data_IF_211633404239
#
_entry.id   IF_211633404239
#
_cell.length_a   1.000
_cell.length_b   1.000
_cell.length_c   1.000
_cell.angle_alpha   90.00
_cell.angle_beta   90.00
_cell.angle_gamma   90.00
#
_symmetry.space_group_name_H-M   'P 1'
#
loop_
_entity.id
_entity.type
_entity.pdbx_description
1 polymer ?
#
# COMPACT_ATOMS: atom_id res chain seq x y z
N UNK A 1 1.86 -2.34 -12.89
CA UNK A 1 0.76 -1.87 -11.94
C UNK A 1 0.21 -0.75 -12.08
N UNK A 2 -0.65 0.24 -11.61
CA UNK A 2 -0.72 1.45 -11.28
C UNK A 2 -1.21 1.93 -9.97
N UNK A 3 -1.15 2.96 -9.51
CA UNK A 3 -1.39 4.13 -8.47
C UNK A 3 -2.93 3.38 -7.79
N UNK A 4 -4.03 3.43 -8.87
CA UNK A 4 -4.96 2.42 -8.33
C UNK A 4 -5.21 1.32 -8.29
N UNK A 5 -3.91 0.58 -8.74
CA UNK A 5 -4.15 -1.18 -7.47
C UNK A 5 -3.30 -0.63 -6.48
N UNK A 6 -2.12 -0.18 -6.55
CA UNK A 6 -1.33 0.15 -5.65
C UNK A 6 -2.07 0.62 -4.28
N UNK A 7 -2.93 1.48 -4.22
CA UNK A 7 -4.10 2.20 -3.47
C UNK A 7 -5.26 1.18 -3.06
N UNK A 8 -5.76 0.38 -3.39
CA UNK A 8 -6.64 -0.47 -3.31
C UNK A 8 -5.97 -1.64 -2.49
N UNK A 9 -5.22 -2.29 -3.27
CA UNK A 9 -3.57 -3.06 -2.23
C UNK A 9 -3.27 -2.40 -0.65
N UNK A 10 -3.08 -1.00 -0.77
CA UNK A 10 -2.72 -0.52 0.47
C UNK A 10 -4.00 -0.52 1.71
N UNK A 11 -5.27 -0.69 0.90
CA UNK A 11 -6.05 -0.67 2.07
C UNK A 11 -6.54 -1.85 2.16
N UNK A 12 -6.12 -2.92 1.66
CA UNK A 12 -6.27 -3.97 1.74
C UNK A 12 -5.41 -4.82 3.10
N UNK A 13 -4.04 -3.89 3.06
CA UNK A 13 -3.35 -4.18 4.13
C UNK A 13 -2.94 -4.06 5.63
N UNK A 14 -4.22 -2.78 5.69
CA UNK A 14 -4.93 -2.01 6.95
C UNK A 14 -5.46 -2.70 8.02
N UNK A 15 -4.80 -3.06 9.38
CA UNK A 15 -4.99 -3.90 10.57
C UNK A 15 -5.89 -5.36 10.03
N UNK A 16 -5.13 -6.04 9.27
CA UNK A 16 -4.92 -7.25 9.42
C UNK A 16 -3.62 -8.35 9.15
N UNK A 17 -4.04 -9.41 8.94
CA UNK A 17 -2.73 -10.62 8.22
C UNK A 17 -2.22 -10.70 6.86
N UNK A 18 -1.13 -10.88 6.73
CA UNK A 18 -1.07 -11.18 4.86
C UNK A 18 -1.78 -11.87 4.55
N UNK A 19 -2.14 -13.14 4.97
CA UNK A 19 -3.00 -14.00 4.30
C UNK A 19 -4.57 -13.40 4.33
N UNK A 20 -5.02 -12.78 4.90
CA UNK A 20 -5.94 -11.96 4.72
C UNK A 20 -6.05 -10.84 3.48
N UNK A 21 -5.00 -10.09 3.50
CA UNK A 21 -4.89 -9.17 2.28
C UNK A 21 -4.57 -9.72 0.80
N UNK A 22 -3.78 -11.15 1.04
CA UNK A 22 -3.98 -12.13 -0.11
C UNK A 22 -5.40 -12.34 -0.36
N UNK A 23 -6.11 -12.87 0.15
CA UNK A 23 -7.13 -13.33 0.05
C UNK A 23 -8.20 -12.43 -0.63
N UNK A 24 -8.56 -11.32 -0.18
CA UNK A 24 -9.17 -10.20 -0.87
C UNK A 24 -8.56 -9.73 -2.05
N UNK A 25 -7.27 -9.88 -2.15
CA UNK A 25 -6.52 -9.17 -3.16
C UNK A 25 -7.20 -10.03 -4.62
N UNK A 26 -7.32 -11.77 -4.18
CA UNK A 26 -7.40 -12.65 -5.12
C UNK A 26 -9.10 -12.48 -5.54
N UNK A 27 -9.80 -12.02 -4.16
CA UNK A 27 -11.37 -12.35 -4.59
C UNK A 27 -11.40 -11.05 -5.42
N UNK A 28 -10.87 -9.88 -5.29
CA UNK A 28 -11.44 -8.44 -6.04
C UNK A 28 -10.75 -9.32 -7.78
N UNK A 29 -9.71 -9.69 -7.62
CA UNK A 29 -9.43 -10.37 -8.74
C UNK A 29 -9.89 -11.11 -9.94
N UNK A 30 -10.50 -12.31 -8.90
CA UNK A 30 -11.33 -13.16 -9.87
C UNK A 30 -12.73 -12.68 -9.97
N UNK A 31 -13.12 -11.77 -9.18
CA UNK A 31 -14.41 -11.87 -9.30
C UNK A 31 -14.58 -10.83 -10.56
N UNK A 32 -14.10 -9.65 -10.64
CA UNK A 32 -13.62 -8.25 -11.01
C UNK A 32 -12.96 -8.05 -12.06
N UNK A 33 -11.79 -8.98 -12.25
CA UNK A 33 -10.67 -8.51 -13.30
C UNK A 33 -11.13 -9.27 -14.78
N UNK A 34 -10.20 -8.29 -15.61
CA UNK A 34 -10.39 -8.91 -17.37
C UNK A 34 -9.97 -9.92 -17.31
N UNK A 35 -10.32 -10.84 -18.31
CA UNK A 35 -9.64 -12.27 -18.75
C UNK A 35 -7.91 -11.47 -19.44
N UNK A 36 -7.22 -11.90 -19.30
CA UNK A 36 -6.08 -11.92 -19.91
C UNK A 36 -5.47 -12.85 -21.03
N UNK A 37 -4.55 -12.74 -22.07
CA UNK A 37 -4.55 -13.50 -23.35
C UNK A 37 -3.36 -14.58 -22.73
N UNK A 38 -3.12 -14.43 -21.16
CA UNK A 38 -2.38 -15.78 -20.48
C UNK A 38 -3.01 -16.51 -19.68
N UNK A 39 -4.60 -16.43 -19.67
CA UNK A 39 -4.82 -16.95 -18.82
C UNK A 39 -5.19 -16.64 -17.49
N UNK A 40 -4.70 -15.99 -17.22
CA UNK A 40 -4.90 -15.04 -15.80
C UNK A 40 -5.86 -13.64 -16.09
N UNK A 41 -6.44 -13.19 -14.78
CA UNK A 41 -7.12 -12.13 -14.89
C UNK A 41 -6.23 -10.91 -14.28
N UNK A 42 -6.38 -9.55 -15.16
CA UNK A 42 -5.93 -7.89 -14.47
C UNK A 42 -6.65 -7.92 -13.12
N UNK A 43 -6.26 -6.89 -12.59
CA UNK A 43 -6.57 -6.06 -11.45
C UNK A 43 -7.51 -5.56 -12.19
N UNK A 44 -8.34 -5.72 -11.13
CA UNK A 44 -10.16 -4.95 -11.68
C UNK A 44 -9.48 -3.02 -11.90
N UNK A 45 -10.36 -2.60 -12.65
CA UNK A 45 -10.39 -0.86 -13.02
C UNK A 45 -10.93 -0.16 -11.94
N UNK A 46 -11.39 0.32 -11.85
CA UNK A 46 -12.44 1.52 -10.72
C UNK A 46 -13.74 1.29 -11.77
N UNK A 47 -13.65 1.51 -12.29
CA UNK A 47 -15.41 0.98 -13.12
C UNK A 47 -15.77 0.11 -13.13
N UNK A 48 -14.92 -1.23 -13.20
CA UNK A 48 -15.27 -2.46 -12.70
C UNK A 48 -15.66 -2.43 -11.64
N UNK A 49 -14.82 -1.95 -10.57
CA UNK A 49 -14.79 -2.16 -9.16
C UNK A 49 -16.38 -1.02 -8.74
N UNK A 50 -16.63 -0.35 -9.33
CA UNK A 50 -18.11 0.73 -9.19
C UNK A 50 -19.33 0.70 -9.62
N UNK A 51 -19.35 -0.85 -10.15
CA UNK A 51 -20.42 -1.51 -10.30
C UNK A 51 -20.91 -2.57 -9.53
N UNK A 52 -20.43 -2.72 -8.04
CA UNK A 52 -20.65 -3.40 -7.05
C UNK A 52 -20.47 -2.57 -6.11
N UNK A 53 -21.53 -2.75 -4.88
CA UNK A 53 -22.05 -2.28 -3.59
C UNK A 53 -20.91 -2.68 -2.42
N UNK A 54 -21.28 -1.84 -1.28
CA UNK A 54 -20.52 -2.69 -0.32
C UNK A 54 -21.57 -3.83 0.27
N UNK A 55 -22.24 -4.56 0.10
CA UNK A 55 -22.55 -5.55 0.28
C UNK A 55 -21.36 -6.52 -0.47
N UNK A 56 -21.67 -6.55 -1.46
CA UNK A 56 -20.64 -7.28 -2.51
C UNK A 56 -19.25 -7.39 -1.81
N UNK A 57 -18.56 -6.45 -1.88
CA UNK A 57 -17.08 -6.59 -1.03
C UNK A 57 -17.49 -6.95 0.47
N UNK A 58 -18.04 -6.78 1.41
CA UNK A 58 -18.05 -7.53 2.55
C UNK A 58 -18.52 -9.29 2.45
N UNK A 59 -19.21 -9.43 1.40
CA UNK A 59 -19.56 -10.70 1.67
C UNK A 59 -18.79 -11.42 0.43
N UNK A 60 -18.73 -11.10 -0.85
CA UNK A 60 -17.84 -11.84 -1.73
C UNK A 60 -15.93 -11.53 -1.54
N UNK A 61 -15.73 -10.26 -1.40
CA UNK A 61 -14.87 -10.08 -1.45
C UNK A 61 -14.09 -10.45 0.11
N UNK A 62 -14.84 -10.33 1.14
CA UNK A 62 -14.56 -10.46 2.75
C UNK A 62 -13.83 -9.52 3.12
N UNK A 63 -14.04 -8.30 2.37
CA UNK A 63 -13.34 -7.10 3.20
C UNK A 63 -13.20 -6.14 4.30
N UNK A 64 -14.63 -7.08 5.03
CA UNK A 64 -15.14 -6.28 6.49
C UNK A 64 -15.56 -4.98 6.74
N UNK A 65 -14.86 -4.21 7.53
CA UNK A 65 -15.02 -3.12 7.41
C UNK A 65 -14.84 -1.64 6.11
N UNK A 66 -13.56 -2.53 5.35
CA UNK A 66 -13.57 -1.84 4.19
C UNK A 66 -14.15 -1.78 3.18
N UNK A 67 -15.62 -2.45 3.15
CA UNK A 67 -16.06 -2.72 1.98
C UNK A 67 -16.65 -1.40 1.83
N UNK A 68 -17.18 -0.24 2.71
CA UNK A 68 -18.03 0.90 2.34
C UNK A 68 -17.05 1.45 1.79
N UNK A 69 -15.17 1.61 2.54
CA UNK A 69 -14.18 2.08 1.57
C UNK A 69 -14.20 1.80 -0.17
N UNK A 70 -14.56 0.52 -0.35
CA UNK A 70 -13.78 0.09 -1.66
C UNK A 70 -15.01 0.65 -2.19
N UNK A 71 -16.19 -0.13 -1.99
CA UNK A 71 -17.36 1.28 -2.66
C UNK A 71 -17.42 2.60 -3.33
N UNK A 72 -17.07 3.45 -2.15
CA UNK A 72 -17.07 4.62 -1.85
C UNK A 72 -15.98 5.03 -2.69
N UNK A 73 -14.48 4.68 -2.47
CA UNK A 73 -13.93 5.16 -3.57
C UNK A 73 -13.68 4.44 -5.02
N UNK A 74 -14.31 3.50 -5.42
CA UNK A 74 -14.39 2.99 -6.81
C UNK A 74 -15.32 4.06 -7.63
N UNK A 75 -16.29 4.50 -6.78
CA UNK A 75 -17.29 5.50 -7.47
C UNK A 75 -16.60 6.62 -7.62
N UNK A 76 -15.96 6.99 -6.31
CA UNK A 76 -15.20 8.33 -6.88
C UNK A 76 -14.01 8.68 -8.03
N UNK A 77 -13.35 7.51 -7.94
CA UNK A 77 -12.13 7.16 -9.08
C UNK A 77 -12.82 7.18 -10.51
N UNK A 78 -14.18 6.42 -10.54
CA UNK A 78 -14.63 6.29 -12.00
C UNK A 78 -15.34 7.32 -12.21
N UNK A 79 -15.99 7.90 -11.57
CA UNK A 79 -16.53 9.36 -11.81
C UNK A 79 -15.60 10.25 -11.89
N UNK A 80 -14.00 10.27 -11.21
CA UNK A 80 -13.16 11.07 -12.19
C UNK A 80 -13.12 12.39 -10.82
N UNK A 81 -13.74 12.18 -9.32
CA UNK A 81 -13.76 12.88 -8.59
C UNK A 81 -12.08 13.00 -7.68
N UNK A 82 -11.65 11.71 -7.77
CA UNK A 82 -10.06 11.19 -7.21
C UNK A 82 -9.40 10.62 -8.83
N UNK A 83 -8.68 11.02 -8.73
CA UNK A 83 -7.31 10.03 -9.98
C UNK A 83 -5.93 10.55 -8.99
N UNK A 84 -6.43 9.16 -8.85
CA UNK A 84 -4.83 8.62 -8.02
C UNK A 84 -3.80 8.43 -8.99
N UNK A 85 -3.39 7.70 -10.57
CA UNK A 85 -2.42 8.31 -11.31
C UNK A 85 -1.84 9.81 -11.22
N UNK A 86 -2.58 10.58 -11.08
CA UNK A 86 -2.22 11.96 -10.86
C UNK A 86 -0.75 12.12 -9.86
N UNK A 87 -0.95 11.10 -9.12
CA UNK A 87 0.00 11.46 -7.58
C UNK A 87 1.84 11.06 -8.11
N UNK A 88 1.74 10.12 -8.95
CA UNK A 88 3.20 9.75 -9.99
C UNK A 88 3.76 11.05 -10.71
N UNK A 89 3.24 12.03 -10.43
CA UNK A 89 3.77 13.28 -11.63
C UNK A 89 2.75 14.67 -10.43
N UNK A 90 2.68 14.38 -9.45
CA UNK A 90 2.78 15.14 -8.49
C UNK A 90 3.64 16.43 -7.99
N UNK A 91 3.50 17.57 -8.31
CA UNK A 91 4.94 18.70 -7.92
C UNK A 91 4.38 18.74 -6.54
N UNK A 92 3.67 18.47 -6.05
CA UNK A 92 3.49 18.91 -4.80
C UNK A 92 4.43 18.57 -3.47
N UNK A 93 4.56 19.22 -2.64
CA UNK A 93 6.03 18.85 -1.17
C UNK A 93 5.50 17.60 -0.98
N UNK A 94 6.17 16.34 -0.81
CA UNK A 94 5.48 14.87 -0.38
C UNK A 94 4.87 14.94 0.93
N UNK A 95 5.16 16.70 1.85
CA UNK A 95 4.12 16.29 3.18
C UNK A 95 2.49 16.78 2.77
N UNK A 96 2.42 17.44 1.48
CA UNK A 96 1.62 17.57 0.84
C UNK A 96 0.57 16.54 0.06
N UNK A 97 1.20 16.15 -0.39
CA UNK A 97 1.09 14.99 -1.26
C UNK A 97 0.53 14.00 -0.32
N UNK A 98 1.07 13.79 0.69
CA UNK A 98 0.68 13.14 1.45
C UNK A 98 -1.10 13.00 2.47
N UNK A 99 -1.35 14.63 2.70
CA UNK A 99 -2.71 14.67 3.06
C UNK A 99 -3.60 15.02 2.52
N UNK A 100 -3.05 15.11 0.51
CA UNK A 100 -3.97 15.15 -0.33
C UNK A 100 -4.51 13.08 -0.07
N UNK A 101 -3.64 12.17 -0.42
CA UNK A 101 -3.64 10.77 -0.11
C UNK A 101 -4.72 10.32 1.11
N UNK A 102 -4.45 11.19 2.22
CA UNK A 102 -4.91 11.14 3.49
C UNK A 102 -6.90 11.09 3.24
N UNK A 103 -7.18 12.32 2.04
CA UNK A 103 -8.38 12.45 2.17
C UNK A 103 -9.24 11.30 1.91
N UNK A 104 -8.54 10.46 0.83
CA UNK A 104 -9.16 8.95 0.76
C UNK A 104 -9.36 8.13 2.05
N UNK A 105 -10.90 7.84 2.24
CA UNK A 105 -11.76 7.12 3.39
C UNK A 105 -10.84 5.81 3.24
N UNK A 106 -9.99 5.60 4.54
CA UNK A 106 -9.64 4.29 4.73
C UNK A 106 -7.97 4.26 4.99
N UNK A 107 -7.55 5.83 4.17
CA UNK A 107 -6.15 5.66 3.88
C UNK A 107 -5.68 6.87 4.81
N UNK A 108 -5.05 6.04 5.93
CA UNK A 108 -4.40 6.48 7.01
C UNK A 108 -2.64 6.75 6.99
N UNK A 109 -1.97 6.96 8.11
CA UNK A 109 -0.55 7.25 8.10
C UNK A 109 0.14 6.29 6.85
N UNK A 110 0.14 5.27 7.92
CA UNK A 110 0.93 4.07 7.34
C UNK A 110 0.24 3.87 5.68
N UNK A 111 -0.76 3.60 5.28
CA UNK A 111 -1.18 3.41 3.83
C UNK A 111 -0.32 4.76 3.28
N UNK A 112 -0.61 6.02 3.67
CA UNK A 112 -0.31 7.64 2.88
C UNK A 112 1.45 7.10 2.78
N UNK A 113 2.13 7.22 3.92
CA UNK A 113 3.48 6.66 3.48
C UNK A 113 4.03 5.65 2.35
N UNK A 114 2.98 4.34 2.52
CA UNK A 114 3.69 3.28 1.86
C UNK A 114 3.41 3.63 0.15
N UNK A 115 2.15 4.37 0.01
CA UNK A 115 1.72 4.90 -1.34
C UNK A 115 3.04 6.31 -1.65
N UNK A 116 3.68 6.72 -1.13
CA UNK A 116 3.97 7.82 -1.37
C UNK A 116 5.74 7.27 -2.10
N UNK A 117 6.40 5.77 -1.11
CA UNK A 117 7.44 4.98 -1.78
C UNK A 117 6.97 4.73 -3.51
N UNK A 118 5.70 4.18 -3.54
CA UNK A 118 5.32 3.41 -4.53
C UNK A 118 5.48 4.68 -5.85
N UNK A 119 5.04 5.86 -5.73
CA UNK A 119 4.99 6.88 -6.22
C UNK A 119 6.49 7.51 -6.21
N UNK A 120 7.76 6.99 -5.78
CA UNK A 120 8.93 7.39 -6.20
C UNK A 120 9.34 8.58 -5.22
N UNK A 121 8.38 8.98 -3.71
CA UNK A 121 8.65 9.61 -2.69
C UNK A 121 9.37 8.85 -1.41
N UNK A 122 10.65 8.71 -1.34
CA UNK A 122 11.26 8.09 -0.25
C UNK A 122 12.06 8.75 0.61
N UNK A 123 11.49 9.94 0.84
CA UNK A 123 12.14 10.90 1.96
C UNK A 123 11.68 10.35 3.28
N UNK A 124 10.22 9.60 3.50
CA UNK A 124 9.51 8.78 4.46
C UNK A 124 10.33 7.25 4.85
N UNK A 125 9.79 6.93 6.06
CA UNK A 125 10.73 5.45 6.17
C UNK A 125 9.58 4.80 6.53
N UNK A 126 8.52 5.00 6.38
CA UNK A 126 6.65 4.01 6.64
C UNK A 126 6.80 3.40 7.44
N UNK A 127 6.97 3.49 8.52
CA UNK A 127 7.72 2.40 9.79
C UNK A 127 6.45 1.35 9.90
N UNK A 128 6.85 0.05 9.79
CA UNK A 128 5.43 -0.97 10.39
C UNK A 128 5.98 -1.50 11.19
N UNK A 129 5.02 -2.76 11.37
CA UNK A 129 5.90 -3.80 12.65
C UNK A 129 6.80 -4.72 11.86
N UNK A 130 6.74 -4.77 10.70
CA UNK A 130 7.54 -5.66 10.15
C UNK A 130 9.15 -4.89 9.91
N UNK A 131 8.89 -3.48 9.48
CA UNK A 131 10.46 -3.00 8.91
C UNK A 131 10.66 -3.38 10.84
N UNK A 132 9.98 -2.42 11.76
CA UNK A 132 10.50 -2.25 13.01
C UNK A 132 11.27 -3.37 13.73
N UNK A 133 10.44 -4.83 13.06
CA UNK A 133 11.11 -5.84 13.76
C UNK A 133 12.76 -6.68 12.89
N UNK A 134 12.69 -6.60 11.54
CA UNK A 134 13.71 -6.57 10.67
C UNK A 134 14.95 -5.23 11.39
N UNK A 135 14.52 -4.03 12.05
CA UNK A 135 15.51 -3.60 12.26
C UNK A 135 16.11 -3.66 13.41
N UNK A 136 15.16 -4.31 14.74
CA UNK A 136 15.62 -4.79 15.70
C UNK A 136 16.50 -6.00 16.11
N UNK A 137 16.09 -6.60 14.66
CA UNK A 137 17.24 -8.19 14.59
C UNK A 137 18.76 -7.68 13.91
N UNK A 138 18.23 -6.99 13.07
CA UNK A 138 19.68 -6.25 11.87
C UNK A 138 20.50 -5.81 12.75
N UNK A 139 20.06 -4.53 13.30
CA UNK A 139 20.95 -3.52 13.94
C UNK A 139 20.49 -3.36 15.01
N UNK A 140 20.12 -3.56 15.79
CA UNK A 140 20.06 -3.52 17.60
C UNK A 140 19.57 -4.86 18.56
N UNK A 141 20.52 -5.68 18.08
CA UNK A 141 20.94 -7.42 18.75
C UNK A 141 19.52 -7.95 19.00
N UNK A 142 18.71 -7.94 18.24
CA UNK A 142 17.49 -8.39 18.79
C UNK A 142 16.31 -7.59 19.79
N UNK A 143 16.98 -6.18 20.36
CA UNK A 143 16.41 -5.65 21.40
C UNK A 143 15.14 -4.52 20.70
N UNK A 144 13.72 -4.28 21.47
CA UNK A 144 12.94 -3.13 20.98
C UNK A 144 13.56 -2.02 20.70
N UNK A 145 13.66 -0.80 20.36
CA UNK A 145 13.67 0.47 20.08
C UNK A 145 12.97 1.67 19.81
N UNK A 146 12.79 3.04 20.05
CA UNK A 146 11.94 3.82 19.68
C UNK A 146 12.03 3.59 18.09
N UNK A 147 11.28 4.50 17.50
CA UNK A 147 11.62 4.95 15.87
C UNK A 147 12.27 5.92 15.97
N UNK A 148 12.46 6.96 16.75
CA UNK A 148 13.84 7.83 16.72
C UNK A 148 15.16 7.33 16.24
N UNK A 149 15.57 6.34 16.73
CA UNK A 149 16.51 5.56 16.94
C UNK A 149 16.60 4.71 15.32
N UNK A 150 15.56 4.64 14.75
CA UNK A 150 15.50 4.27 13.55
C UNK A 150 16.27 5.05 12.17
N UNK A 151 14.78 6.09 12.40
CA UNK A 151 14.90 7.30 11.75
C UNK A 151 16.23 8.00 11.93
N UNK A 152 17.22 8.00 12.96
CA UNK A 152 18.77 8.50 13.35
C UNK A 152 19.34 7.59 12.78
N UNK A 153 19.32 6.38 12.51
CA UNK A 153 19.76 5.46 11.31
C UNK A 153 19.98 5.81 9.83
N UNK A 154 19.07 6.07 9.51
CA UNK A 154 18.82 5.83 7.46
C UNK A 154 18.72 7.76 7.65
N UNK A 155 19.19 8.78 8.61
CA UNK A 155 19.03 10.14 7.72
C UNK A 155 20.08 10.45 7.11
N UNK A 156 21.37 9.56 7.31
CA UNK A 156 22.39 9.73 6.07
C UNK A 156 22.23 9.28 4.76
N UNK A 157 20.89 8.83 4.31
CA UNK A 157 20.66 8.32 3.13
C UNK A 157 19.60 9.91 2.87
N UNK A 158 19.82 10.78 3.34
CA UNK A 158 18.32 12.18 2.57
C UNK A 158 17.68 11.46 2.48
N UNK A 159 16.96 12.10 1.59
CA UNK A 159 16.09 12.17 0.44
C UNK A 159 15.28 10.49 -0.21
N UNK A 160 16.81 9.10 0.03
CA UNK A 160 16.44 8.21 -0.07
C UNK A 160 16.24 7.12 1.00
N UNK A 161 15.97 7.61 2.22
CA UNK A 161 15.82 6.87 3.27
C UNK A 161 15.10 6.20 3.64
N UNK A 162 13.80 5.63 3.14
CA UNK A 162 12.96 5.09 2.72
C UNK A 162 12.83 4.01 1.53
N UNK A 163 13.81 3.90 0.65
CA UNK A 163 14.81 2.97 -0.41
C UNK A 163 15.67 2.34 0.63
N UNK A 164 16.06 3.34 1.18
CA UNK A 164 17.55 2.68 2.35
C UNK A 164 16.69 1.78 2.91
N UNK A 165 16.03 1.26 3.60
CA UNK A 165 15.32 0.73 4.77
C UNK A 165 14.74 -0.23 3.96
N UNK A 166 14.15 -0.04 2.73
CA UNK A 166 13.55 -1.32 2.43
C UNK A 166 14.52 -2.04 1.67
N UNK A 167 15.63 -1.27 0.80
CA UNK A 167 16.27 -2.22 0.67
C UNK A 167 17.29 -3.21 1.81
N UNK A 168 17.70 -2.74 2.67
CA UNK A 168 17.96 -3.10 4.00
C UNK A 168 17.18 -4.32 4.51
N UNK A 169 16.05 -4.22 4.45
CA UNK A 169 15.15 -5.62 5.07
C UNK A 169 14.73 -6.35 4.19
N UNK A 170 14.81 -6.06 3.24
CA UNK A 170 14.46 -6.99 2.20
C UNK A 170 15.89 -7.56 1.36
N UNK A 171 17.21 -7.47 1.65
CA UNK A 171 18.52 -7.99 1.07
C UNK A 171 18.23 -9.60 1.52
N UNK A 172 17.85 -10.39 2.27
CA UNK A 172 17.59 -11.75 2.53
C UNK A 172 17.06 -12.49 1.02
N UNK A 173 15.62 -12.02 0.71
CA UNK A 173 14.67 -12.13 -0.27
C UNK A 173 15.68 -12.04 -1.98
N UNK A 174 17.26 -11.53 -1.91
CA UNK A 174 17.93 -11.58 -3.31
C UNK A 174 19.04 -12.44 -3.01
N UNK A 175 19.53 -12.53 -1.85
CA UNK A 175 20.65 -13.85 -1.86
C UNK A 175 19.87 -14.73 -1.30
N UNK A 176 18.95 -15.46 -1.61
CA UNK A 176 18.10 -16.83 -1.26
C UNK A 176 18.37 -17.40 -0.13
N UNK A 177 18.65 -16.06 0.62
CA UNK A 177 18.53 -17.09 2.37
C UNK A 177 17.30 -16.29 3.20
N UNK A 178 16.49 -15.33 2.46
CA UNK A 178 14.90 -15.60 2.79
C UNK A 178 13.69 -16.48 2.26
N UNK A 179 13.72 -17.11 3.54
CA UNK A 179 12.28 -17.99 3.23
C UNK A 179 11.14 -17.13 4.18
#
# INVERSE_FOLDING_TARGET
PTVWEDLVKSLCTTNCTWAVTRNMTANLVEELGDPTNGGRKAFPTAEAMATRDAAFYREVVRAGYRADYFAELAESVAAGKIDPESWLTSDLPTAELKKEMKKVKGVGDYAAENLLKLVGRYDGLALDSWLRAGFYKKHNKGKKCDDKKIERHYRKFGPWQGLAIWCDMTEDWFNGTGR
#
